data_IF_115847256518
#
_entry.id   IF_115847256518
#
_cell.length_a   1.000
_cell.length_b   1.000
_cell.length_c   1.000
_cell.angle_alpha   90.00
_cell.angle_beta   90.00
_cell.angle_gamma   90.00
#
_symmetry.space_group_name_H-M   'P 1'
#
loop_
_entity.id
_entity.type
_entity.pdbx_description
1 polymer ?
#
# COMPACT_ATOMS: atom_id res chain seq x y z
N UNK A 1 -4.22 24.40 24.94
CA UNK A 1 -2.65 24.06 23.98
C UNK A 1 -1.91 25.58 24.01
N UNK A 2 -0.66 25.16 24.68
CA UNK A 2 0.36 26.14 24.39
C UNK A 2 0.70 26.83 23.51
N UNK A 3 0.19 28.14 22.97
CA UNK A 3 0.90 28.81 21.95
C UNK A 3 2.57 29.44 22.04
N UNK A 4 3.43 28.47 21.32
CA UNK A 4 5.12 28.69 21.44
C UNK A 4 5.28 30.05 20.36
N UNK A 5 5.95 31.03 21.53
CA UNK A 5 5.62 32.92 20.78
C UNK A 5 6.61 32.70 19.72
N UNK A 6 7.30 31.74 18.98
CA UNK A 6 8.80 31.61 18.26
C UNK A 6 8.15 30.87 17.35
N UNK A 7 6.66 30.48 17.06
CA UNK A 7 6.20 29.72 16.06
C UNK A 7 5.65 30.97 14.80
N UNK A 8 6.30 31.13 14.25
CA UNK A 8 5.14 31.78 12.79
C UNK A 8 4.08 30.90 12.17
N UNK A 9 2.94 31.33 12.39
CA UNK A 9 1.82 30.41 11.68
C UNK A 9 1.53 30.97 10.54
N UNK A 10 2.27 30.57 9.24
CA UNK A 10 1.73 31.13 8.13
C UNK A 10 0.47 31.20 7.40
N UNK A 11 -0.11 29.60 7.71
CA UNK A 11 -1.05 29.38 7.16
C UNK A 11 -2.49 29.07 8.60
N UNK A 12 -3.08 29.51 8.05
CA UNK A 12 -5.04 29.27 8.62
C UNK A 12 -5.20 27.90 8.69
N UNK A 13 -6.13 27.53 9.56
CA UNK A 13 -6.45 26.30 9.99
C UNK A 13 -6.80 25.50 8.55
N UNK A 14 -7.71 26.49 7.58
CA UNK A 14 -7.96 26.38 6.50
C UNK A 14 -7.73 26.33 5.12
N UNK A 15 -6.13 27.24 5.54
CA UNK A 15 -5.69 26.48 4.21
C UNK A 15 -4.71 25.40 4.38
N UNK A 16 -4.56 24.85 5.83
CA UNK A 16 -4.11 23.67 6.18
C UNK A 16 -4.78 22.45 5.39
N UNK A 17 -6.00 22.51 5.76
CA UNK A 17 -6.67 21.56 5.12
C UNK A 17 -7.20 21.46 3.54
N UNK A 18 -7.17 22.67 2.78
CA UNK A 18 -7.20 22.61 1.84
C UNK A 18 -5.46 22.22 0.48
N UNK A 19 -4.46 22.83 1.76
CA UNK A 19 -3.29 21.96 1.20
C UNK A 19 -3.49 20.79 1.27
N UNK A 20 -3.33 20.19 2.48
CA UNK A 20 -2.67 19.31 3.36
C UNK A 20 -3.55 18.17 3.98
N UNK A 21 -4.87 18.75 3.65
CA UNK A 21 -6.25 17.92 4.01
C UNK A 21 -6.13 16.87 3.11
N UNK A 22 -7.22 15.61 4.03
CA UNK A 22 -7.51 14.46 3.21
C UNK A 22 -8.32 14.74 1.96
N UNK A 23 -8.51 14.12 0.30
CA UNK A 23 -8.81 14.72 -0.90
C UNK A 23 -10.05 14.35 -0.70
N UNK A 24 -11.13 15.36 -0.65
CA UNK A 24 -12.52 15.15 -1.25
C UNK A 24 -12.88 15.60 -2.47
N UNK A 25 -13.19 14.28 -2.95
CA UNK A 25 -13.12 14.76 -4.56
C UNK A 25 -14.71 14.44 -5.20
N UNK A 26 -14.85 15.59 -5.71
CA UNK A 26 -15.97 15.26 -6.57
C UNK A 26 -15.79 14.44 -8.34
N UNK A 27 -16.86 13.78 -8.88
CA UNK A 27 -16.55 13.24 -9.80
C UNK A 27 -16.05 13.05 -11.00
N UNK A 28 -15.81 14.42 -11.45
CA UNK A 28 -14.69 14.96 -12.19
C UNK A 28 -13.42 14.68 -11.42
N UNK A 29 -12.99 15.24 -10.34
CA UNK A 29 -11.91 15.21 -9.74
C UNK A 29 -11.18 13.43 -9.70
N UNK A 30 -12.25 12.52 -9.77
CA UNK A 30 -11.89 10.61 -9.84
C UNK A 30 -11.81 10.70 -10.79
N UNK A 31 -12.56 11.12 -11.99
CA UNK A 31 -11.96 11.12 -13.62
C UNK A 31 -10.61 11.15 -13.89
N UNK A 32 -10.28 12.37 -13.42
CA UNK A 32 -8.82 13.26 -13.92
C UNK A 32 -7.86 12.42 -13.03
N UNK A 33 -7.91 12.41 -11.56
CA UNK A 33 -6.76 11.76 -10.48
C UNK A 33 -6.68 10.63 -10.27
N UNK A 34 -7.83 9.96 -10.71
CA UNK A 34 -7.60 8.21 -10.92
C UNK A 34 -7.72 7.54 -11.88
N UNK A 35 -7.19 8.52 -13.04
CA UNK A 35 -7.16 7.99 -14.51
C UNK A 35 -5.83 7.27 -14.54
N UNK A 36 -5.05 6.63 -14.95
CA UNK A 36 -3.68 5.32 -14.72
C UNK A 36 -3.05 5.53 -16.36
N UNK A 37 -2.08 5.68 -16.31
CA UNK A 37 -1.50 5.79 -17.43
C UNK A 37 -1.10 4.37 -17.94
N UNK A 38 -1.07 3.88 -19.04
CA UNK A 38 -0.79 2.04 -19.30
C UNK A 38 0.65 2.42 -18.43
N UNK A 39 1.50 2.62 -18.16
CA UNK A 39 2.59 2.44 -17.44
C UNK A 39 2.38 2.83 -15.70
N UNK A 40 1.48 2.70 -15.26
CA UNK A 40 0.92 2.97 -13.98
C UNK A 40 0.35 2.10 -13.78
N UNK A 41 -0.64 1.46 -14.62
CA UNK A 41 -1.41 0.08 -14.80
C UNK A 41 -0.50 -1.18 -14.70
N UNK A 42 0.97 -0.96 -15.51
CA UNK A 42 1.72 -2.04 -15.47
C UNK A 42 2.43 -2.52 -14.38
N UNK A 43 2.50 -1.25 -13.18
CA UNK A 43 2.88 -1.91 -11.54
C UNK A 43 2.04 -2.26 -10.76
N UNK A 44 0.85 -3.02 -11.90
CA UNK A 44 -0.22 -3.36 -10.65
C UNK A 44 0.17 -5.11 -11.08
N UNK A 45 0.46 -5.56 -10.06
CA UNK A 45 0.95 -6.91 -10.11
C UNK A 45 -0.66 -7.65 -10.17
N UNK A 46 -0.36 -8.53 -11.10
CA UNK A 46 -1.71 -9.49 -11.16
C UNK A 46 -1.92 -10.80 -9.97
N UNK A 47 -0.87 -11.25 -9.26
CA UNK A 47 -1.58 -11.32 -8.01
C UNK A 47 -1.49 -11.34 -6.79
N UNK A 48 -1.40 -9.40 -6.73
CA UNK A 48 -2.05 -9.15 -5.64
C UNK A 48 -3.48 -9.45 -5.87
N UNK A 49 -3.95 -8.95 -3.86
CA UNK A 49 -5.21 -8.83 -3.41
C UNK A 49 -5.91 -7.86 -4.32
N UNK A 50 -7.14 -7.82 -4.79
CA UNK A 50 -8.09 -6.76 -5.31
C UNK A 50 -8.01 -5.58 -4.11
N UNK A 51 -7.78 -5.80 -3.15
CA UNK A 51 -7.81 -4.56 -2.04
C UNK A 51 -6.54 -3.78 -2.31
N UNK A 52 -5.21 -4.62 -2.04
CA UNK A 52 -4.36 -4.41 -2.50
C UNK A 52 -4.23 -3.45 -3.57
N UNK A 53 -4.85 -3.76 -4.73
CA UNK A 53 -4.74 -3.30 -6.24
C UNK A 53 -5.60 -2.08 -6.04
N UNK A 54 -6.65 -1.88 -5.57
CA UNK A 54 -7.45 -0.64 -5.13
C UNK A 54 -6.61 0.61 -4.31
N UNK A 55 -6.39 -0.21 -3.01
CA UNK A 55 -5.14 0.62 -2.09
C UNK A 55 -4.11 1.44 -3.17
N UNK A 56 -3.64 0.38 -3.68
CA UNK A 56 -2.50 1.18 -4.88
C UNK A 56 -2.96 2.58 -5.73
N UNK A 57 -4.14 1.93 -6.08
CA UNK A 57 -4.85 3.10 -6.81
C UNK A 57 -5.26 4.49 -6.44
N UNK A 58 -5.95 4.30 -4.92
CA UNK A 58 -5.69 5.32 -4.44
C UNK A 58 -4.99 6.34 -3.45
N UNK A 59 -3.63 5.37 -3.48
CA UNK A 59 -2.75 6.26 -3.08
C UNK A 59 -1.78 7.25 -4.10
N UNK A 60 -1.81 6.48 -5.47
CA UNK A 60 -1.37 7.19 -6.50
C UNK A 60 -1.94 7.86 -6.95
N UNK A 61 -3.51 8.19 -6.95
CA UNK A 61 -4.57 8.83 -7.15
C UNK A 61 -4.46 10.66 -6.45
N UNK A 62 -4.35 9.97 -5.14
CA UNK A 62 -4.47 11.36 -3.92
C UNK A 62 -2.67 11.61 -4.08
N UNK A 63 -1.68 11.05 -4.20
CA UNK A 63 -0.71 11.31 -4.43
C UNK A 63 -0.35 12.21 -5.58
N UNK A 64 -1.27 11.64 -6.67
CA UNK A 64 -1.28 13.38 -8.17
C UNK A 64 -1.99 14.32 -7.50
N UNK A 65 -3.06 14.31 -6.60
CA UNK A 65 -3.61 15.60 -6.59
C UNK A 65 -3.21 16.36 -5.19
N UNK A 66 -2.46 15.87 -4.30
CA UNK A 66 -1.69 16.43 -3.31
C UNK A 66 -0.47 16.38 -2.74
N UNK A 67 0.15 15.88 -3.43
CA UNK A 67 1.66 15.26 -3.48
C UNK A 67 1.70 14.38 -2.26
N UNK A 68 0.71 14.02 -1.30
CA UNK A 68 1.10 12.80 -0.17
C UNK A 68 0.29 11.75 -0.23
N UNK A 69 1.04 10.81 0.66
CA UNK A 69 -0.20 9.47 0.82
C UNK A 69 -0.87 9.99 1.98
N UNK A 70 -1.80 9.48 2.00
CA UNK A 70 -2.95 9.13 2.50
C UNK A 70 -3.26 7.96 3.82
N UNK A 71 -3.48 7.77 5.56
CA UNK A 71 -4.13 7.05 6.21
C UNK A 71 -5.36 7.19 6.03
N UNK A 72 -6.45 6.61 5.26
CA UNK A 72 -7.97 6.44 5.37
C UNK A 72 -8.52 5.05 6.06
N UNK A 73 -9.50 5.20 6.68
CA UNK A 73 -10.58 3.91 7.11
C UNK A 73 -11.64 3.37 5.58
N UNK A 74 -12.24 2.49 5.79
CA UNK A 74 -12.62 1.98 4.14
C UNK A 74 -13.90 2.87 3.89
N UNK A 75 -14.45 3.38 4.79
CA UNK A 75 -15.92 4.28 4.80
C UNK A 75 -15.30 5.77 4.43
N UNK A 76 -14.24 6.09 4.95
CA UNK A 76 -14.20 7.13 4.60
C UNK A 76 -13.81 7.29 2.69
N UNK A 77 -13.49 6.48 1.72
CA UNK A 77 -13.16 6.40 0.53
C UNK A 77 -13.95 5.20 -0.30
N UNK A 78 -15.26 5.39 -0.09
CA UNK A 78 -16.77 4.32 -0.72
C UNK A 78 -16.97 4.67 -1.72
N UNK A 79 -16.91 6.14 -2.30
CA UNK A 79 -17.12 6.41 -3.63
C UNK A 79 -15.72 6.24 -4.23
N UNK A 80 -14.62 6.52 -3.96
CA UNK A 80 -13.46 6.87 -4.46
C UNK A 80 -13.24 5.29 -4.93
N UNK A 81 -13.46 4.51 -4.16
CA UNK A 81 -13.30 2.62 -4.33
C UNK A 81 -14.29 2.52 -5.64
N UNK A 82 -15.79 2.85 -5.65
CA UNK A 82 -16.67 2.49 -6.05
C UNK A 82 -16.11 2.85 -7.60
N UNK A 83 -15.69 4.04 -7.77
CA UNK A 83 -15.45 4.63 -9.03
C UNK A 83 -14.31 3.63 -9.36
N UNK A 84 -13.23 3.38 -8.92
CA UNK A 84 -11.93 2.47 -9.11
C UNK A 84 -12.56 0.92 -9.34
N UNK A 85 -13.56 0.33 -8.61
CA UNK A 85 -14.05 -1.13 -9.05
C UNK A 85 -14.30 -0.78 -10.16
N UNK A 86 -15.31 0.16 -11.01
CA UNK A 86 -16.07 0.44 -11.95
C UNK A 86 -15.29 0.63 -13.14
N UNK A 87 -14.32 1.61 -13.25
CA UNK A 87 -12.78 1.73 -14.18
C UNK A 87 -12.56 0.55 -14.46
N UNK A 88 -11.59 -0.10 -13.66
CA UNK A 88 -10.49 -1.12 -13.36
C UNK A 88 -10.69 -2.30 -13.47
N UNK A 89 -11.65 -2.38 -12.55
CA UNK A 89 -11.67 -3.87 -12.09
C UNK A 89 -13.68 -4.20 -11.66
N UNK A 90 -13.92 -4.20 -13.26
CA UNK A 90 -15.29 -4.10 -13.49
C UNK A 90 -16.08 -5.43 -13.24
N UNK A 91 -15.28 -6.64 -13.60
CA UNK A 91 -15.71 -7.88 -13.54
C UNK A 91 -15.61 -8.62 -11.80
N UNK A 92 -14.90 -7.61 -10.97
CA UNK A 92 -14.60 -8.15 -9.45
C UNK A 92 -16.16 -8.52 -8.79
N UNK A 93 -15.97 -9.97 -8.14
CA UNK A 93 -17.42 -10.23 -7.42
C UNK A 93 -17.39 -10.00 -5.88
N UNK A 94 -16.22 -9.30 -5.87
CA UNK A 94 -16.36 -8.98 -4.20
C UNK A 94 -16.21 -7.67 -4.49
N UNK A 95 -16.68 -6.66 -4.52
CA UNK A 95 -16.79 -5.32 -3.96
C UNK A 95 -16.92 -4.58 -2.50
N UNK A 96 -16.14 -5.53 -2.46
CA UNK A 96 -16.35 -5.15 -0.62
C UNK A 96 -14.68 -4.36 -0.28
N UNK A 97 -14.54 -3.40 -0.12
CA UNK A 97 -13.35 -2.75 -0.39
C UNK A 97 -12.62 -2.79 1.61
N UNK A 98 -11.67 -3.38 1.53
CA UNK A 98 -10.88 -3.50 3.30
C UNK A 98 -9.35 -2.66 3.19
N UNK A 99 -8.94 -2.17 4.12
CA UNK A 99 -7.56 -1.31 3.71
C UNK A 99 -7.19 -2.54 4.17
N UNK A 100 -5.79 -2.78 3.07
CA UNK A 100 -4.88 -3.59 3.38
C UNK A 100 -4.32 -3.63 5.15
N UNK A 101 -4.48 -4.32 5.42
CA UNK A 101 -3.84 -4.80 6.76
C UNK A 101 -2.55 -4.41 6.75
N UNK A 102 -1.14 -4.48 7.48
CA UNK A 102 0.33 -3.77 7.42
C UNK A 102 0.39 -5.82 7.79
N UNK A 103 0.65 -6.17 6.97
CA UNK A 103 0.96 -7.84 6.83
C UNK A 103 2.41 -7.16 6.10
N UNK A 104 3.43 -7.93 7.08
CA UNK A 104 4.74 -7.50 7.04
C UNK A 104 5.36 -9.11 6.67
N UNK A 105 5.45 -8.88 4.98
CA UNK A 105 5.81 -9.81 4.25
C UNK A 105 7.30 -10.14 5.57
N UNK A 106 7.38 -11.34 6.52
CA UNK A 106 8.39 -11.81 7.10
C UNK A 106 9.09 -12.61 6.03
N UNK A 107 10.10 -12.19 5.24
CA UNK A 107 10.99 -13.10 4.96
C UNK A 107 11.27 -13.71 5.59
N UNK A 108 11.43 -15.06 5.87
CA UNK A 108 11.67 -16.35 6.99
C UNK A 108 13.46 -16.27 6.71
N UNK A 109 14.22 -15.54 6.95
CA UNK A 109 15.33 -15.07 7.00
C UNK A 109 15.76 -15.52 8.56
N UNK A 110 15.62 -16.65 8.56
CA UNK A 110 16.07 -17.38 10.18
C UNK A 110 17.83 -16.78 10.47
N UNK A 111 17.44 -15.24 10.39
CA UNK A 111 19.43 -15.50 10.96
C UNK A 111 19.64 -16.32 12.06
N UNK A 112 20.46 -17.56 11.36
CA UNK A 112 21.05 -18.53 12.55
C UNK A 112 21.84 -18.10 13.27
N UNK A 113 21.67 -18.42 14.98
CA UNK A 113 21.84 -17.55 15.91
C UNK A 113 23.53 -18.38 16.02
N UNK A 114 24.35 -17.80 15.68
CA UNK A 114 25.64 -18.42 15.94
C UNK A 114 26.20 -18.79 17.82
N UNK A 115 25.19 -19.43 18.03
CA UNK A 115 25.63 -19.88 19.76
C UNK A 115 25.30 -21.44 19.76
N UNK A 116 25.71 -22.75 18.85
CA UNK A 116 25.28 -24.19 18.85
C UNK A 116 26.83 -24.56 18.95
N UNK A 117 27.32 -24.73 19.30
CA UNK A 117 28.28 -26.09 18.97
C UNK A 117 28.27 -27.13 18.60
N UNK A 118 27.64 -27.74 17.85
CA UNK A 118 27.42 -29.19 17.36
C UNK A 118 27.00 -29.23 15.99
N UNK A 119 27.76 -28.36 14.86
CA UNK A 119 27.15 -28.25 13.43
C UNK A 119 28.43 -28.99 12.76
N UNK A 120 29.26 -29.80 13.33
CA UNK A 120 29.97 -30.44 12.58
C UNK A 120 30.07 -32.37 12.19
N UNK A 121 28.68 -32.55 12.83
CA UNK A 121 28.51 -33.73 12.74
C UNK A 121 26.93 -34.37 11.52
N UNK A 122 26.84 -32.92 11.42
CA UNK A 122 25.50 -33.13 10.09
C UNK A 122 25.90 -32.97 8.72
N UNK A 123 27.15 -32.74 8.10
CA UNK A 123 27.80 -32.47 6.58
C UNK A 123 28.46 -33.75 6.58
N UNK A 124 28.30 -34.50 7.16
CA UNK A 124 29.46 -36.18 6.47
C UNK A 124 28.36 -36.86 6.02
N UNK A 125 27.06 -36.92 6.42
CA UNK A 125 26.15 -38.29 6.40
C UNK A 125 24.63 -37.02 4.82
N UNK A 126 25.02 -36.26 4.29
CA UNK A 126 24.05 -36.23 3.46
C UNK A 126 25.39 -35.92 2.05
N UNK A 127 26.16 -36.05 1.69
CA UNK A 127 27.21 -36.74 0.62
C UNK A 127 27.11 -38.00 -0.25
N UNK A 128 26.52 -38.65 0.23
CA UNK A 128 26.04 -40.37 0.00
C UNK A 128 25.40 -40.95 -0.47
N UNK A 129 24.10 -40.26 -0.81
CA UNK A 129 23.05 -40.81 -1.48
C UNK A 129 23.35 -40.57 -2.88
N UNK A 130 23.89 -39.64 -3.53
CA UNK A 130 23.88 -38.94 -5.15
C UNK A 130 24.55 -40.14 -6.63
N UNK A 131 25.40 -41.04 -5.65
CA UNK A 131 26.27 -41.92 -6.53
C UNK A 131 25.68 -43.25 -6.10
N UNK A 132 24.62 -43.98 -7.30
CA UNK A 132 24.35 -44.68 -7.45
C UNK A 132 22.58 -44.72 -8.05
N UNK A 133 22.33 -45.63 -9.48
CA UNK A 133 21.88 -45.95 -10.39
C UNK A 133 20.99 -44.97 -11.05
#
# INVERSE_FOLDING_TARGET
>A
MAVNPNRLNILTQSEIQDYFGFPRFTQEDREYYFDLTNSEVSLIEEKWLLSSKIYFVLQLGYFKAKRMFFRFDAEEVVNDTSHIFGTYFPYSIDRDFKVPSKQTRRLGISIPNHSDSNTEKSISNRLSYDLAD
#
